data_IF_043204191481
#
_entry.id   IF_043204191481
#
_cell.length_a   1.000
_cell.length_b   1.000
_cell.length_c   1.000
_cell.angle_alpha   90.00
_cell.angle_beta   90.00
_cell.angle_gamma   90.00
#
_symmetry.space_group_name_H-M   'P 1'
#
loop_
_entity.id
_entity.type
_entity.pdbx_description
1 polymer ?
#
# COMPACT_ATOMS: atom_id res chain seq x y z
N UNK A 1 -4.50 -25.63 -6.28
CA UNK A 1 -3.43 -24.77 -7.00
C UNK A 1 -3.73 -22.80 -6.68
N UNK A 2 -2.86 -22.57 -6.17
CA UNK A 2 -3.03 -20.92 -5.98
C UNK A 2 -2.47 -20.39 -6.87
N UNK A 3 -3.47 -19.49 -8.04
CA UNK A 3 -2.95 -18.99 -9.62
C UNK A 3 -1.65 -18.02 -8.39
N UNK A 4 -0.34 -17.83 -9.17
CA UNK A 4 0.56 -16.49 -9.15
C UNK A 4 -0.14 -15.05 -8.31
N UNK A 5 -1.27 -15.21 -9.20
CA UNK A 5 -2.08 -13.87 -8.97
C UNK A 5 -2.65 -14.00 -7.52
N UNK A 6 -3.03 -14.77 -6.71
CA UNK A 6 -3.63 -15.13 -5.96
C UNK A 6 -2.37 -14.89 -4.70
N UNK A 7 -1.52 -15.58 -4.64
CA UNK A 7 -0.29 -15.11 -3.78
C UNK A 7 0.34 -13.95 -4.35
N UNK A 8 0.42 -13.15 -5.81
CA UNK A 8 0.61 -11.70 -5.14
C UNK A 8 -0.22 -10.74 -4.49
N UNK A 9 -1.65 -11.15 -5.01
CA UNK A 9 -2.87 -10.56 -3.74
C UNK A 9 -2.73 -10.50 -2.32
N UNK A 10 -1.75 -11.22 -2.22
CA UNK A 10 -1.63 -11.85 -0.34
C UNK A 10 -0.45 -10.74 -0.26
N UNK A 11 0.96 -10.85 -1.39
CA UNK A 11 2.16 -10.09 -0.88
C UNK A 11 1.56 -8.38 -1.13
N UNK A 12 0.71 -8.16 -1.73
CA UNK A 12 0.25 -6.49 -1.53
C UNK A 12 -0.37 -6.58 -0.42
N UNK A 13 -1.82 -7.37 0.45
CA UNK A 13 -2.01 -6.99 1.46
C UNK A 13 -0.84 -6.82 2.71
N UNK A 14 0.36 -7.61 2.82
CA UNK A 14 1.17 -7.67 3.72
C UNK A 14 2.29 -6.53 3.54
N UNK A 15 2.03 -5.84 2.27
CA UNK A 15 3.07 -4.57 1.74
C UNK A 15 2.19 -3.43 2.19
N UNK A 16 0.79 -3.42 1.92
CA UNK A 16 -0.27 -2.40 2.79
C UNK A 16 0.14 -2.64 4.19
N UNK A 17 -0.16 -3.61 4.78
CA UNK A 17 -0.03 -3.49 6.42
C UNK A 17 1.26 -2.89 6.55
N UNK A 18 2.08 -3.48 6.30
CA UNK A 18 4.16 -3.07 6.40
C UNK A 18 3.69 -1.16 6.62
N UNK A 19 3.02 -0.64 4.96
CA UNK A 19 3.22 0.58 5.30
C UNK A 19 2.23 1.41 5.82
N UNK A 20 1.03 0.34 6.69
CA UNK A 20 0.63 1.50 7.83
C UNK A 20 0.73 1.76 9.00
N UNK A 21 1.68 0.37 9.52
CA UNK A 21 2.45 0.56 10.32
C UNK A 21 3.83 1.53 10.52
N UNK A 22 4.63 1.35 9.23
CA UNK A 22 5.34 2.55 9.08
C UNK A 22 5.14 3.88 9.19
N UNK A 23 3.66 4.53 8.32
CA UNK A 23 3.14 5.47 8.07
C UNK A 23 3.16 6.35 9.70
N UNK A 24 1.92 5.23 10.22
CA UNK A 24 1.72 5.54 11.95
C UNK A 24 2.90 5.50 12.57
N UNK A 25 3.96 4.77 12.59
CA UNK A 25 5.38 4.97 13.18
C UNK A 25 5.63 5.88 13.19
N UNK A 26 5.84 7.02 12.01
CA UNK A 26 5.90 8.06 11.23
C UNK A 26 5.33 8.98 12.29
N UNK A 27 4.01 9.08 12.10
CA UNK A 27 3.10 9.84 12.91
C UNK A 27 3.43 10.29 14.58
N UNK A 28 3.68 8.95 14.73
CA UNK A 28 3.91 9.02 16.42
C UNK A 28 5.03 9.72 16.71
N UNK A 29 6.24 9.75 15.80
CA UNK A 29 7.84 10.24 15.82
C UNK A 29 8.58 8.84 16.08
N UNK A 30 8.18 7.69 16.13
CA UNK A 30 9.09 6.51 16.20
C UNK A 30 10.34 6.39 15.37
N UNK A 31 9.49 6.76 14.01
CA UNK A 31 10.79 7.03 12.71
C UNK A 31 10.99 8.77 12.20
N UNK A 32 11.64 9.20 12.19
CA UNK A 32 11.98 10.12 11.76
C UNK A 32 12.34 10.45 10.11
N UNK A 33 11.89 11.76 9.22
CA UNK A 33 11.92 12.05 8.04
C UNK A 33 13.56 11.39 7.14
N UNK A 34 14.33 11.46 7.96
CA UNK A 34 15.99 10.78 7.89
C UNK A 34 15.80 9.70 7.06
N UNK A 35 14.92 8.49 7.77
CA UNK A 35 14.56 7.07 7.40
C UNK A 35 14.55 6.72 6.00
N UNK A 36 15.17 6.11 5.44
CA UNK A 36 14.87 4.91 4.38
C UNK A 36 13.83 4.67 3.75
N UNK A 37 13.14 4.44 5.20
CA UNK A 37 11.67 3.79 4.63
C UNK A 37 10.48 5.00 4.31
N UNK A 38 10.99 6.05 4.88
CA UNK A 38 9.87 7.12 4.17
C UNK A 38 10.02 8.05 2.96
N UNK A 39 11.58 7.09 2.00
CA UNK A 39 11.61 7.66 1.04
C UNK A 39 10.38 7.26 -0.29
N UNK A 40 10.07 8.51 -0.43
CA UNK A 40 8.79 8.73 -1.19
C UNK A 40 8.04 7.05 -2.56
N UNK A 41 9.83 7.27 -2.98
CA UNK A 41 9.93 6.10 -4.21
C UNK A 41 9.36 4.60 -3.71
N UNK A 42 9.59 4.35 -2.16
CA UNK A 42 9.43 3.17 -1.20
C UNK A 42 8.17 3.16 -0.59
N UNK A 43 7.76 4.37 -0.47
CA UNK A 43 6.69 4.67 0.56
C UNK A 43 5.94 4.28 -1.04
N UNK A 44 5.32 4.37 -2.41
CA UNK A 44 4.52 4.72 -3.20
C UNK A 44 4.47 3.40 -3.84
N UNK A 45 5.74 2.43 -3.86
CA UNK A 45 5.85 1.11 -4.21
C UNK A 45 4.83 0.30 -4.35
N UNK A 46 4.43 0.21 -2.83
CA UNK A 46 3.65 -1.15 -1.95
C UNK A 46 1.89 -0.50 -2.34
N UNK A 47 1.23 0.72 -1.96
CA UNK A 47 0.21 0.88 -2.93
C UNK A 47 0.13 0.97 -4.68
N UNK A 48 0.72 1.08 -5.15
CA UNK A 48 1.21 0.86 -6.78
C UNK A 48 1.27 -0.34 -7.37
N UNK A 49 1.69 -1.53 -6.66
CA UNK A 49 2.04 -2.50 -7.07
C UNK A 49 0.76 -3.10 -6.63
N UNK A 50 -0.15 -2.70 -5.39
CA UNK A 50 -0.82 -3.74 -4.84
C UNK A 50 -2.35 -2.98 -5.94
N UNK A 51 -2.24 -1.78 -6.46
CA UNK A 51 -3.21 -1.35 -7.51
C UNK A 51 -3.69 -2.10 -8.84
N UNK A 52 -2.17 -2.73 -9.13
CA UNK A 52 -2.29 -3.31 -10.33
C UNK A 52 -2.32 -4.15 -10.00
N UNK A 53 -1.96 -5.10 -9.20
CA UNK A 53 -1.95 -6.80 -9.24
C UNK A 53 -3.57 -6.99 -8.56
N UNK A 54 -4.39 -6.13 -7.94
CA UNK A 54 -5.86 -6.77 -7.62
C UNK A 54 -6.48 -5.93 -8.60
N UNK A 55 -6.23 -5.49 -9.34
CA UNK A 55 -6.89 -4.79 -10.76
C UNK A 55 -6.90 -6.32 -12.14
N UNK A 56 -5.93 -6.54 -11.89
CA UNK A 56 -5.58 -7.82 -12.90
C UNK A 56 -6.53 -9.26 -11.96
N UNK A 57 -6.13 -9.09 -10.43
CA UNK A 57 -7.08 -10.62 -9.75
C UNK A 57 -8.71 -10.47 -10.22
N UNK A 58 -9.57 -8.91 -10.18
CA UNK A 58 -10.65 -8.23 -10.43
C UNK A 58 -10.81 -8.62 -11.75
N UNK A 59 -10.25 -8.19 -12.96
CA UNK A 59 -10.66 -9.02 -14.34
C UNK A 59 -10.68 -10.20 -14.37
N UNK A 60 -9.52 -11.47 -13.99
CA UNK A 60 -9.16 -12.39 -14.10
C UNK A 60 -10.40 -13.12 -13.12
N UNK A 61 -11.32 -12.65 -12.38
CA UNK A 61 -11.95 -13.40 -11.30
C UNK A 61 -11.37 -14.23 -10.08
N UNK A 62 -10.18 -14.05 -10.25
CA UNK A 62 -9.34 -14.49 -8.92
C UNK A 62 -9.15 -13.96 -7.65
N UNK A 63 -9.15 -14.60 -6.76
CA UNK A 63 -9.29 -13.82 -5.35
C UNK A 63 -9.75 -12.41 -5.07
N UNK A 64 -10.80 -12.48 -5.60
CA UNK A 64 -12.16 -11.44 -5.54
C UNK A 64 -11.86 -10.79 -4.08
N UNK A 65 -12.50 -10.77 -3.19
CA UNK A 65 -12.15 -10.17 -2.21
C UNK A 65 -10.85 -9.58 -1.68
N UNK A 66 -9.71 -10.70 -1.37
CA UNK A 66 -8.71 -9.93 -1.37
C UNK A 66 -7.84 -9.13 -1.96
N UNK A 67 -8.41 -9.02 -3.62
CA UNK A 67 -8.09 -8.08 -4.21
C UNK A 67 -9.03 -6.87 -4.63
N UNK A 68 -10.25 -6.47 -3.85
CA UNK A 68 -11.11 -5.57 -3.38
C UNK A 68 -10.59 -4.85 -2.36
N UNK A 69 -10.05 -5.38 -1.32
CA UNK A 69 -9.38 -5.20 0.38
C UNK A 69 -8.44 -4.28 -0.28
N UNK A 70 -7.30 -4.86 -1.09
CA UNK A 70 -6.14 -4.68 -1.53
C UNK A 70 -6.10 -3.00 -2.40
N UNK A 71 -7.25 -3.51 -2.74
CA UNK A 71 -7.77 -1.91 -3.57
C UNK A 71 -8.16 -0.72 -3.13
N UNK A 72 -9.00 -1.41 -2.06
CA UNK A 72 -9.07 -0.51 -1.28
C UNK A 72 -8.32 0.89 0.11
N UNK A 73 -7.25 -0.66 0.17
CA UNK A 73 -6.05 0.15 1.11
C UNK A 73 -5.11 0.89 0.11
N UNK A 74 -4.85 0.49 -1.04
CA UNK A 74 -4.08 1.22 -2.04
C UNK A 74 -4.44 2.58 -2.22
N UNK A 75 -5.96 2.52 -1.90
CA UNK A 75 -7.19 3.76 -2.47
C UNK A 75 -6.71 4.58 -0.91
N UNK A 76 -6.89 4.00 0.09
CA UNK A 76 -6.31 4.67 1.38
C UNK A 76 -5.24 5.30 1.65
N UNK A 77 -3.99 4.74 1.34
CA UNK A 77 -2.84 4.38 1.08
C UNK A 77 -2.61 6.05 0.10
N UNK A 78 -2.87 6.40 -0.98
CA UNK A 78 -3.30 7.59 -1.70
C UNK A 78 -3.39 8.70 -0.64
N UNK A 79 -4.43 8.20 -0.48
CA UNK A 79 -5.44 9.68 0.14
C UNK A 79 -4.28 10.10 1.79
N UNK A 80 -4.06 9.03 2.55
CA UNK A 80 -2.95 9.33 3.88
C UNK A 80 -1.67 10.10 3.13
N UNK A 81 -1.22 9.74 2.04
CA UNK A 81 -0.28 10.40 1.56
C UNK A 81 -0.22 11.80 1.25
N UNK A 82 -1.31 11.43 0.28
CA UNK A 82 -2.02 12.99 0.15
C UNK A 82 -1.80 13.85 1.17
N UNK A 83 -2.65 13.33 2.43
CA UNK A 83 -2.31 14.45 3.42
C UNK A 83 -1.29 14.99 4.01
N UNK A 84 -0.42 13.81 4.07
CA UNK A 84 1.20 14.27 4.53
C UNK A 84 1.76 15.36 3.85
N UNK A 85 2.04 15.43 2.19
CA UNK A 85 2.00 16.57 1.43
C UNK A 85 1.37 17.77 1.28
N UNK A 86 0.05 17.71 1.62
CA UNK A 86 -0.68 18.66 2.17
C UNK A 86 0.12 19.53 3.35
N UNK A 87 -0.08 18.83 4.24
CA UNK A 87 0.41 19.05 5.54
C UNK A 87 2.22 19.68 5.40
N UNK A 88 3.30 18.84 4.47
CA UNK A 88 4.59 19.73 4.83
C UNK A 88 4.28 20.90 3.53
N UNK A 89 3.69 21.45 3.12
CA UNK A 89 4.18 22.37 2.28
C UNK A 89 3.43 23.78 3.24
N UNK A 90 2.98 23.70 4.55
CA UNK A 90 2.51 24.67 5.15
C UNK A 90 3.54 25.07 6.33
#
# INVERSE_FOLDING_TARGET
MSSLINIAVRISMVLHFLWFILFFAYIFGFIGLESAFLHPAVWLTGPVFGAIISMIAIVKKTALVPAILSMIFSAGTFLLWSLILGINQF
#
